data_IF_673854137900
#
_entry.id   IF_673854137900
#
_cell.length_a   1.000
_cell.length_b   1.000
_cell.length_c   1.000
_cell.angle_alpha   90.00
_cell.angle_beta   90.00
_cell.angle_gamma   90.00
#
_symmetry.space_group_name_H-M   'P 1'
#
loop_
_entity.id
_entity.type
_entity.pdbx_description
1 polymer ?
#
# COMPACT_ATOMS: atom_id res chain seq x y z
N UNK A 1 -6.31 1.74 0.02
CA UNK A 1 -6.23 1.88 -1.04
C UNK A 1 -6.63 0.67 -2.40
N UNK A 2 -6.97 0.84 -3.46
CA UNK A 2 -7.31 -0.04 -4.65
C UNK A 2 -6.27 -0.21 -5.10
N UNK A 3 -5.55 -1.43 -5.52
CA UNK A 3 -4.53 -1.93 -6.12
C UNK A 3 -4.69 -1.46 -7.53
N UNK A 4 -3.73 -0.73 -8.66
CA UNK A 4 -3.91 -0.34 -9.69
C UNK A 4 -2.28 -1.12 -10.52
N UNK A 5 -1.67 -2.19 -9.57
CA UNK A 5 -0.84 -2.89 -10.60
C UNK A 5 -1.13 -4.54 -10.12
N UNK A 6 -1.06 -5.12 -11.41
CA UNK A 6 -1.01 -6.79 -11.45
C UNK A 6 0.18 -7.20 -11.77
N UNK A 7 0.30 -8.59 -10.89
CA UNK A 7 1.74 -9.05 -11.09
C UNK A 7 1.51 -9.88 -12.06
N UNK A 8 2.45 -10.37 -12.82
CA UNK A 8 2.60 -11.23 -14.20
C UNK A 8 3.85 -12.37 -13.87
N UNK A 9 4.57 -11.73 -13.50
CA UNK A 9 5.73 -12.61 -13.12
C UNK A 9 6.78 -12.31 -11.90
N UNK A 10 7.91 -13.00 -10.96
CA UNK A 10 8.24 -12.96 -10.03
C UNK A 10 8.52 -11.41 -9.40
N UNK A 11 9.00 -10.12 -10.80
CA UNK A 11 9.29 -9.02 -11.01
C UNK A 11 8.78 -8.28 -12.04
N UNK A 12 7.63 -8.80 -12.55
CA UNK A 12 6.56 -8.21 -13.80
C UNK A 12 5.64 -7.82 -13.32
N UNK A 13 5.15 -6.20 -13.79
CA UNK A 13 4.03 -5.97 -13.15
C UNK A 13 3.12 -5.26 -14.19
N UNK A 14 2.13 -5.07 -14.78
CA UNK A 14 1.30 -4.54 -15.53
C UNK A 14 0.20 -3.45 -14.89
N UNK A 15 -0.20 -2.59 -15.78
CA UNK A 15 -1.39 -1.79 -15.15
C UNK A 15 -2.45 -2.16 -16.55
N UNK A 16 -3.73 -1.79 -16.79
CA UNK A 16 -4.38 -1.29 -17.42
C UNK A 16 -5.06 0.03 -17.43
N UNK A 17 -5.09 0.28 -18.97
CA UNK A 17 -5.49 1.72 -19.04
C UNK A 17 -6.88 2.58 -18.70
N UNK A 18 -7.35 1.58 -18.42
CA UNK A 18 -8.65 2.17 -18.16
C UNK A 18 -8.83 3.44 -16.97
N UNK A 19 -7.81 3.51 -16.40
CA UNK A 19 -7.22 4.97 -15.27
C UNK A 19 -6.31 5.79 -15.56
N UNK A 20 -5.80 5.79 -16.53
CA UNK A 20 -5.02 6.80 -17.42
C UNK A 20 -5.92 7.52 -18.12
N UNK A 21 -6.15 9.30 -18.09
CA UNK A 21 -7.21 9.80 -18.61
C UNK A 21 -6.39 9.96 -19.74
N UNK A 22 -7.14 9.68 -20.93
CA UNK A 22 -6.66 9.85 -22.35
C UNK A 22 -6.15 11.28 -22.81
N UNK A 23 -4.68 11.25 -23.04
CA UNK A 23 -3.95 12.42 -23.28
C UNK A 23 -4.07 12.16 -25.14
N UNK A 24 -5.72 12.86 -25.40
CA UNK A 24 -6.40 13.26 -26.57
C UNK A 24 -5.16 13.87 -27.80
N UNK A 25 -5.50 12.72 -28.78
CA UNK A 25 -4.52 12.93 -29.61
C UNK A 25 -4.09 12.20 -31.18
N UNK A 26 -4.97 10.99 -31.07
CA UNK A 26 -4.43 9.79 -32.19
C UNK A 26 -5.82 9.27 -32.06
N UNK A 27 -6.00 9.10 -33.10
CA UNK A 27 -7.34 9.05 -34.15
C UNK A 27 -7.24 7.59 -34.26
N UNK A 28 -8.03 6.55 -34.03
CA UNK A 28 -8.98 5.41 -34.51
C UNK A 28 -7.68 4.40 -35.09
N UNK A 29 -7.63 3.30 -34.00
CA UNK A 29 -7.94 1.80 -34.28
C UNK A 29 -7.89 1.38 -33.34
N UNK A 30 -8.75 0.25 -32.85
CA UNK A 30 -8.50 -0.95 -32.21
C UNK A 30 -8.57 -0.61 -30.42
N UNK A 31 -9.49 -0.66 -29.53
CA UNK A 31 -9.10 -1.16 -28.13
C UNK A 31 -7.96 -1.86 -27.77
N UNK A 32 -7.11 -1.85 -27.70
CA UNK A 32 -5.89 -2.20 -27.48
C UNK A 32 -5.96 -1.73 -25.86
N UNK A 33 -6.68 -2.55 -24.83
CA UNK A 33 -5.84 -2.21 -23.48
C UNK A 33 -4.63 -1.90 -22.91
N UNK A 34 -3.85 -0.83 -23.68
CA UNK A 34 -2.47 -0.55 -23.63
C UNK A 34 -2.10 -1.13 -22.21
N UNK A 35 -1.62 -2.23 -22.05
CA UNK A 35 -0.82 -3.10 -21.04
C UNK A 35 0.62 -2.22 -21.00
N UNK A 36 0.72 -1.32 -19.71
CA UNK A 36 1.69 -0.46 -19.22
C UNK A 36 2.42 -1.64 -18.53
N UNK A 37 3.78 -1.36 -18.93
CA UNK A 37 4.70 -2.44 -17.75
C UNK A 37 6.18 -1.70 -18.12
N UNK A 38 7.25 -1.19 -16.79
CA UNK A 38 8.05 -0.72 -17.23
C UNK A 38 8.25 -0.57 -15.51
N UNK A 39 9.96 0.53 -15.19
CA UNK A 39 10.45 0.31 -14.06
C UNK A 39 9.01 1.02 -13.05
N UNK A 40 8.95 2.32 -13.76
CA UNK A 40 7.80 3.23 -12.82
C UNK A 40 6.27 2.20 -12.48
N UNK A 41 6.33 1.38 -13.12
CA UNK A 41 4.87 0.23 -12.73
C UNK A 41 5.44 -0.32 -11.76
N UNK A 42 6.85 -1.21 -11.90
CA UNK A 42 7.65 -2.06 -11.03
C UNK A 42 7.77 -1.16 -10.18
N UNK A 43 7.85 0.27 -9.31
CA UNK A 43 8.24 0.97 -8.46
C UNK A 43 6.09 1.34 -7.90
N UNK A 44 5.55 1.95 -8.91
CA UNK A 44 4.15 1.64 -8.06
C UNK A 44 3.86 -0.03 -7.34
N UNK A 45 4.11 -1.20 -8.40
CA UNK A 45 3.84 -2.37 -7.34
C UNK A 45 4.39 -2.53 -5.91
N UNK A 46 5.42 -1.71 -5.61
CA UNK A 46 6.43 -1.94 -4.35
C UNK A 46 5.95 -1.52 -3.63
N UNK A 47 5.20 0.10 -4.14
CA UNK A 47 4.57 1.52 -3.15
C UNK A 47 3.03 0.55 -2.57
N UNK A 48 2.56 -0.14 -3.21
CA UNK A 48 1.79 -0.69 -3.31
C UNK A 48 1.61 -1.86 -1.98
N UNK A 49 2.79 -2.82 -2.19
CA UNK A 49 3.15 -3.67 -1.12
C UNK A 49 3.35 -3.49 -0.25
N UNK A 50 4.08 -2.22 0.21
CA UNK A 50 4.71 -1.66 1.20
C UNK A 50 3.20 -1.00 1.92
N UNK A 51 2.37 -0.30 1.38
CA UNK A 51 1.12 0.49 1.41
C UNK A 51 0.33 -1.04 2.51
N UNK A 52 -0.18 -2.15 1.76
CA UNK A 52 -0.93 -3.44 2.22
C UNK A 52 -0.20 -4.09 3.88
N UNK A 53 0.98 -4.03 3.47
CA UNK A 53 2.20 -4.63 4.64
C UNK A 53 1.62 -3.59 5.98
N UNK A 54 1.82 -2.33 5.80
CA UNK A 54 1.66 -1.25 6.95
C UNK A 54 0.02 -1.20 7.44
N UNK A 55 -0.89 -1.89 6.43
CA UNK A 55 -1.90 -1.64 6.80
C UNK A 55 -2.01 -2.96 8.10
N UNK A 56 -1.86 -4.25 7.42
CA UNK A 56 -2.10 -5.12 7.93
C UNK A 56 -1.35 -5.53 9.11
N UNK A 57 0.29 -4.85 8.89
CA UNK A 57 1.19 -4.83 10.39
C UNK A 57 0.40 -3.80 11.43
N UNK A 58 -0.40 -2.68 11.09
CA UNK A 58 -0.91 -1.88 12.41
C UNK A 58 -2.00 -2.49 12.77
N UNK A 59 -2.80 -3.18 12.24
CA UNK A 59 -3.71 -4.56 12.53
C UNK A 59 -3.36 -5.08 13.52
N UNK A 60 -2.27 -6.12 12.86
CA UNK A 60 -1.53 -7.27 13.87
C UNK A 60 -1.41 -6.79 15.22
N UNK A 61 -0.79 -5.09 15.22
CA UNK A 61 -0.30 -4.27 16.14
C UNK A 61 -1.22 -4.41 17.34
N UNK A 62 -1.97 -3.54 16.37
CA UNK A 62 -3.55 -3.55 17.51
C UNK A 62 -4.00 -4.57 18.26
N UNK A 63 -4.19 -5.47 17.78
CA UNK A 63 -4.45 -7.05 18.08
C UNK A 63 -3.54 -7.54 19.23
N UNK A 64 -2.20 -7.25 19.05
CA UNK A 64 -1.23 -7.58 20.24
C UNK A 64 -1.74 -6.74 21.24
N UNK A 65 -1.47 -5.30 21.07
CA UNK A 65 -2.09 -4.34 21.83
C UNK A 65 -3.08 -4.91 22.70
N UNK A 66 -3.88 -4.94 22.23
CA UNK A 66 -5.57 -5.18 23.04
C UNK A 66 -5.39 -6.78 23.88
N UNK A 67 -4.50 -7.72 23.34
CA UNK A 67 -4.72 -9.06 23.70
C UNK A 67 -3.28 -8.58 25.47
N UNK A 68 -2.11 -7.62 25.50
CA UNK A 68 -1.49 -7.21 26.50
C UNK A 68 -2.52 -6.80 27.32
N UNK A 69 -3.52 -5.72 26.93
CA UNK A 69 -4.27 -4.83 27.81
C UNK A 69 -5.44 -5.91 28.44
N UNK A 70 -5.83 -6.85 27.85
CA UNK A 70 -6.71 -7.89 28.74
C UNK A 70 -6.07 -8.68 29.62
N UNK A 71 -4.60 -8.58 29.63
CA UNK A 71 -3.46 -9.62 30.39
C UNK A 71 -2.81 -8.88 31.63
N UNK A 72 -3.12 -7.21 31.40
CA UNK A 72 -2.70 -6.40 32.49
C UNK A 72 -1.49 -5.96 32.62
N UNK A 73 -1.00 -5.85 31.15
CA UNK A 73 0.67 -6.40 30.88
C UNK A 73 1.16 -5.07 30.19
N UNK A 74 0.54 -4.00 30.41
CA UNK A 74 0.88 -2.27 29.93
C UNK A 74 1.82 -2.04 30.10
N UNK A 75 2.76 -2.35 31.17
CA UNK A 75 4.04 -1.92 31.33
C UNK A 75 4.85 -2.24 31.36
N UNK A 76 4.82 -3.78 30.01
CA UNK A 76 6.04 -4.20 30.13
C UNK A 76 6.85 -3.59 28.47
N UNK A 77 8.31 -3.27 28.53
CA UNK A 77 8.61 -3.35 27.17
C UNK A 77 8.56 -3.23 25.91
N UNK A 78 7.63 -4.78 25.66
CA UNK A 78 7.18 -5.31 24.80
C UNK A 78 6.10 -4.50 24.23
N UNK A 79 5.18 -4.11 25.28
CA UNK A 79 3.83 -2.85 25.00
C UNK A 79 4.28 -1.95 24.25
N UNK A 80 5.36 -1.38 25.62
CA UNK A 80 5.38 0.39 24.67
C UNK A 80 6.57 0.26 23.25
N UNK A 81 7.41 -1.10 23.27
CA UNK A 81 7.69 -1.08 21.61
C UNK A 81 6.49 -0.93 20.77
N UNK A 82 5.09 -2.04 20.87
CA UNK A 82 4.39 -2.30 19.96
C UNK A 82 3.06 -0.76 19.83
N UNK A 83 3.20 0.09 20.94
CA UNK A 83 2.61 0.83 20.73
C UNK A 83 3.42 1.98 20.14
N UNK A 84 4.63 2.16 20.46
CA UNK A 84 5.50 3.04 19.28
C UNK A 84 5.65 2.39 18.19
N UNK A 85 5.16 1.50 17.33
CA UNK A 85 5.42 0.88 16.29
C UNK A 85 3.88 1.14 15.55
N UNK A 86 2.74 1.27 16.34
CA UNK A 86 1.42 1.49 15.84
C UNK A 86 1.48 3.39 15.20
N UNK A 87 2.08 3.68 16.41
CA UNK A 87 2.45 5.61 16.05
C UNK A 87 2.85 5.79 15.15
N UNK A 88 4.11 5.17 14.61
CA UNK A 88 4.86 5.10 13.38
C UNK A 88 4.28 4.48 12.41
N UNK A 89 3.78 3.72 12.14
CA UNK A 89 2.57 2.80 11.20
C UNK A 89 1.66 3.92 10.58
N UNK A 90 0.83 4.32 11.66
CA UNK A 90 -0.20 5.56 11.08
C UNK A 90 0.58 6.99 11.10
N UNK A 91 1.44 7.75 11.35
CA UNK A 91 2.56 8.73 10.94
C UNK A 91 2.72 8.40 10.01
N UNK A 92 2.85 7.01 8.82
CA UNK A 92 3.53 6.99 7.51
C UNK A 92 2.19 6.63 6.99
N UNK A 93 1.16 6.20 7.02
CA UNK A 93 -0.47 6.32 6.63
C UNK A 93 -0.81 7.61 6.35
N UNK A 94 -0.97 8.38 7.42
CA UNK A 94 -1.10 10.32 7.39
C UNK A 94 -0.11 11.04 6.69
N UNK A 95 0.90 10.10 6.14
CA UNK A 95 1.84 11.23 5.49
C UNK A 95 1.36 10.66 3.52
N UNK A 96 1.16 9.66 3.61
CA UNK A 96 0.88 8.79 2.49
C UNK A 96 -0.80 9.73 2.15
N UNK A 97 -1.53 10.01 2.66
CA UNK A 97 -2.94 10.76 3.20
C UNK A 97 -3.12 12.05 2.44
N UNK A 98 -1.33 12.86 3.63
CA UNK A 98 -1.44 14.52 2.90
C UNK A 98 -0.52 14.51 1.92
N UNK A 99 -0.20 14.03 1.46
CA UNK A 99 0.71 13.81 -0.31
C UNK A 99 -0.18 13.10 -1.11
N UNK A 100 -1.05 12.87 -0.87
CA UNK A 100 -2.07 12.33 -1.57
C UNK A 100 -1.64 11.00 -2.55
N UNK A 101 -0.50 10.11 -2.24
CA UNK A 101 -0.09 9.11 -2.70
C UNK A 101 -1.09 7.90 -1.88
N UNK A 102 -2.11 7.98 -1.40
CA UNK A 102 -3.69 6.65 -1.35
C UNK A 102 -4.71 7.36 -1.57
#
# INVERSE_FOLDING_TARGET
MERLTKKIDKKVYITESKNLQQVQGFNNEKACTDVYSGEAINKLAKFEDLYEYLILSQEETIEKIEKLRKEDKTNTVTFKQLLAKKMTNENFLNLFHIYGVE
#
